data_IF_876841019972
#
_entry.id   IF_876841019972
#
_cell.length_a   1.000
_cell.length_b   1.000
_cell.length_c   1.000
_cell.angle_alpha   90.00
_cell.angle_beta   90.00
_cell.angle_gamma   90.00
#
_symmetry.space_group_name_H-M   'P 1'
#
loop_
_entity.id
_entity.type
_entity.pdbx_description
1 polymer ?
#
# COMPACT_ATOMS: atom_id res chain seq x y z
N UNK A 1 -10.65 22.44 -11.53
CA UNK A 1 -10.55 21.40 -11.28
C UNK A 1 -9.38 20.78 -12.02
N UNK A 2 -9.05 19.75 -11.75
CA UNK A 2 -7.77 18.87 -12.18
C UNK A 2 -8.58 18.85 -13.64
N UNK A 3 -7.79 19.04 -14.89
CA UNK A 3 -7.54 18.32 -15.76
C UNK A 3 -6.90 17.27 -15.74
N UNK A 4 -7.18 16.20 -15.76
CA UNK A 4 -6.49 15.03 -16.05
C UNK A 4 -6.09 14.84 -17.60
N UNK A 5 -6.62 15.27 -18.38
CA UNK A 5 -6.57 14.59 -19.66
C UNK A 5 -5.23 15.82 -20.65
N UNK A 6 -5.35 16.87 -20.15
CA UNK A 6 -4.28 17.59 -20.64
C UNK A 6 -2.77 17.08 -21.33
N UNK A 7 -2.48 15.59 -20.71
CA UNK A 7 -1.30 15.43 -21.32
C UNK A 7 -1.62 13.51 -21.07
N UNK A 8 -0.88 12.84 -22.18
CA UNK A 8 -1.08 11.55 -22.07
C UNK A 8 -0.37 10.53 -21.41
N UNK A 9 0.11 11.08 -20.22
CA UNK A 9 0.71 10.18 -19.32
C UNK A 9 0.70 11.24 -18.23
N UNK A 10 -0.08 11.52 -17.26
CA UNK A 10 -0.06 11.89 -15.88
C UNK A 10 0.79 10.96 -15.01
N UNK A 11 1.38 11.56 -14.13
CA UNK A 11 1.90 11.23 -12.80
C UNK A 11 1.01 11.84 -11.74
N UNK A 12 1.01 11.67 -10.96
CA UNK A 12 0.53 11.78 -9.44
C UNK A 12 1.09 11.36 -8.42
N UNK A 13 1.89 12.37 -7.74
CA UNK A 13 2.90 12.01 -6.64
C UNK A 13 2.11 12.56 -5.26
N UNK A 14 2.57 11.89 -4.07
CA UNK A 14 1.99 12.51 -3.21
C UNK A 14 2.62 11.63 -2.17
N UNK A 15 2.02 12.21 -0.58
CA UNK A 15 2.81 11.42 0.33
C UNK A 15 2.04 9.91 0.64
N UNK A 16 2.46 9.33 1.59
CA UNK A 16 1.52 7.69 1.60
C UNK A 16 0.34 8.34 2.26
N UNK A 17 -0.11 7.96 2.14
CA UNK A 17 -2.14 7.95 2.62
C UNK A 17 -2.38 9.17 2.71
N UNK A 18 -2.16 9.83 1.53
CA UNK A 18 -2.34 11.70 1.41
C UNK A 18 -3.42 11.85 0.30
N UNK A 19 -4.61 10.77 0.16
CA UNK A 19 -5.60 10.80 -0.17
C UNK A 19 -5.12 10.48 -2.16
N UNK A 20 -4.18 9.96 -2.55
CA UNK A 20 -3.94 9.68 -3.83
C UNK A 20 -5.30 8.53 -5.09
N UNK A 21 -5.86 7.32 -3.58
CA UNK A 21 -6.87 6.87 -4.29
C UNK A 21 -8.17 7.65 -4.68
N UNK A 22 -8.66 8.77 -4.20
CA UNK A 22 -9.59 9.79 -4.36
C UNK A 22 -9.41 10.56 -5.61
N UNK A 23 -8.22 10.81 -5.87
CA UNK A 23 -8.00 11.57 -7.14
C UNK A 23 -8.20 10.50 -8.29
N UNK A 24 -7.73 9.21 -8.11
CA UNK A 24 -7.54 8.03 -9.04
C UNK A 24 -9.32 7.61 -9.52
N UNK A 25 -10.09 7.89 -8.52
CA UNK A 25 -11.43 7.21 -9.07
C UNK A 25 -12.24 8.82 -9.09
N UNK A 26 -11.79 9.87 -9.15
CA UNK A 26 -12.29 11.16 -9.71
C UNK A 26 -11.41 11.41 -11.24
N UNK A 27 -10.66 10.67 -11.33
CA UNK A 27 -10.14 10.48 -12.93
C UNK A 27 -10.84 9.28 -13.57
N UNK A 28 -11.06 8.43 -12.55
CA UNK A 28 -11.58 7.06 -13.44
C UNK A 28 -13.53 7.79 -14.04
N UNK A 29 -14.50 8.21 -12.78
CA UNK A 29 -15.04 9.47 -12.85
C UNK A 29 -15.07 9.97 -14.31
N UNK A 30 -14.46 10.56 -13.82
CA UNK A 30 -14.32 11.78 -15.23
C UNK A 30 -14.58 11.16 -16.42
N UNK A 31 -13.15 9.99 -16.85
CA UNK A 31 -13.25 9.11 -17.74
C UNK A 31 -14.65 8.87 -18.46
N UNK A 32 -15.32 8.39 -17.40
CA UNK A 32 -16.37 7.19 -17.61
C UNK A 32 -17.53 8.25 -17.71
N UNK A 33 -17.46 9.46 -17.12
CA UNK A 33 -18.74 10.42 -17.27
C UNK A 33 -18.88 11.08 -18.35
N UNK A 34 -17.90 11.99 -18.33
CA UNK A 34 -17.10 12.62 -19.08
C UNK A 34 -16.81 12.52 -20.93
N UNK A 35 -16.06 11.86 -20.51
CA UNK A 35 -15.26 11.77 -21.56
C UNK A 35 -16.01 10.10 -22.65
N UNK A 36 -17.09 9.29 -21.55
CA UNK A 36 -17.67 8.16 -22.55
C UNK A 36 -16.49 7.08 -22.60
N UNK A 37 -15.22 6.97 -21.93
CA UNK A 37 -14.36 6.12 -22.26
C UNK A 37 -13.70 5.22 -21.54
N UNK A 38 -14.14 3.97 -21.30
CA UNK A 38 -13.55 3.09 -20.26
C UNK A 38 -12.50 3.08 -19.43
N UNK A 39 -12.14 2.55 -18.42
CA UNK A 39 -11.12 2.64 -17.70
C UNK A 39 -10.19 1.02 -17.26
N UNK A 40 -9.43 1.20 -17.43
CA UNK A 40 -8.43 0.13 -17.12
C UNK A 40 -7.86 -0.01 -15.95
N UNK A 41 -7.96 -0.05 -14.56
CA UNK A 41 -7.16 -0.05 -13.40
C UNK A 41 -6.71 -0.80 -12.77
N UNK A 42 -4.85 -0.88 -12.64
CA UNK A 42 -4.22 -1.63 -12.44
C UNK A 42 -3.83 -1.52 -11.08
N UNK A 43 -3.96 -2.26 -10.32
CA UNK A 43 -3.37 -2.66 -8.76
C UNK A 43 -2.70 -3.65 -8.72
N UNK A 44 -1.84 -3.50 -7.72
CA UNK A 44 -0.84 -4.10 -7.26
C UNK A 44 -1.44 -5.90 -7.77
N UNK A 45 -0.33 -6.65 -7.13
CA UNK A 45 -0.77 -8.58 -7.25
C UNK A 45 -0.89 -8.74 -5.93
N UNK A 46 -2.24 -8.33 -5.17
CA UNK A 46 -2.80 -8.22 -3.51
C UNK A 46 -4.43 -7.86 -3.59
N UNK A 47 -4.96 -9.44 -3.34
CA UNK A 47 -6.15 -9.66 -3.98
C UNK A 47 -6.95 -8.25 -2.97
N UNK A 48 -6.20 -8.07 -2.12
CA UNK A 48 -7.15 -6.88 -0.89
C UNK A 48 -7.34 -5.93 -1.34
N UNK A 49 -6.44 -5.48 -1.77
CA UNK A 49 -6.20 -4.35 -2.73
C UNK A 49 -7.32 -4.00 -3.91
N UNK A 50 -7.47 -5.04 -4.51
CA UNK A 50 -8.74 -4.98 -5.97
C UNK A 50 -9.58 -5.31 -4.92
N UNK A 51 -10.47 -5.65 -3.92
CA UNK A 51 -11.48 -5.86 -3.38
C UNK A 51 -11.39 -4.15 -2.29
N UNK A 52 -10.96 -3.79 -1.82
CA UNK A 52 -10.85 -2.04 -1.02
C UNK A 52 -11.03 -1.31 -1.87
N UNK A 53 -10.28 -1.11 -2.97
CA UNK A 53 -10.59 0.18 -4.14
C UNK A 53 -12.03 -0.15 -5.03
N UNK A 54 -12.19 -1.47 -4.91
CA UNK A 54 -14.05 -1.62 -5.59
C UNK A 54 -15.05 -1.27 -4.58
N UNK A 55 -14.77 -1.53 -2.99
CA UNK A 55 -15.49 -0.58 -2.26
C UNK A 55 -15.37 0.73 -1.89
N UNK A 56 -14.54 1.47 -2.39
CA UNK A 56 -13.95 2.84 -2.58
C UNK A 56 -15.05 3.43 -3.51
N UNK A 57 -15.03 2.92 -4.65
CA UNK A 57 -15.80 2.62 -5.63
C UNK A 57 -16.86 3.25 -5.65
N UNK A 58 -17.76 1.94 -4.91
CA UNK A 58 -18.99 1.40 -4.44
C UNK A 58 -19.38 2.98 -3.58
N UNK A 59 -18.68 3.74 -2.66
CA UNK A 59 -19.05 4.39 -1.47
C UNK A 59 -19.22 5.47 -2.50
N UNK A 60 -18.24 6.15 -3.57
CA UNK A 60 -17.58 7.39 -3.78
C UNK A 60 -18.44 7.39 -5.55
N UNK A 61 -19.28 6.46 -5.84
CA UNK A 61 -19.44 6.82 -7.53
C UNK A 61 -20.30 5.84 -8.04
N UNK A 62 -21.42 5.79 -8.85
CA UNK A 62 -22.52 4.92 -9.13
C UNK A 62 -22.03 4.93 -10.48
N UNK A 63 -20.59 4.71 -11.08
CA UNK A 63 -19.86 4.38 -11.92
C UNK A 63 -20.43 2.68 -12.24
N UNK A 64 -20.04 1.71 -13.41
CA UNK A 64 -20.33 0.51 -13.38
C UNK A 64 -19.05 0.00 -13.11
N UNK A 65 -18.55 -1.13 -11.84
CA UNK A 65 -16.92 -1.38 -11.57
C UNK A 65 -16.93 -3.37 -11.78
N UNK A 66 -16.28 -3.21 -12.51
CA UNK A 66 -15.93 -4.42 -12.32
C UNK A 66 -14.52 -5.56 -12.27
N UNK A 67 -14.33 -6.26 -11.38
CA UNK A 67 -13.05 -7.23 -10.84
C UNK A 67 -13.10 -7.68 -12.03
N UNK A 68 -11.96 -8.08 -12.82
CA UNK A 68 -11.54 -8.60 -14.13
C UNK A 68 -11.19 -10.47 -13.50
N UNK A 69 -11.07 -10.57 -12.35
CA UNK A 69 -10.92 -12.00 -11.77
C UNK A 69 -12.53 -12.83 -11.39
N UNK A 70 -13.40 -12.15 -11.81
CA UNK A 70 -14.50 -12.67 -11.43
C UNK A 70 -15.93 -12.73 -12.97
N UNK A 71 -15.54 -11.24 -14.10
CA UNK A 71 -15.94 -11.73 -14.96
C UNK A 71 -15.56 -12.26 -16.12
N UNK A 72 -16.09 -12.95 -16.92
CA UNK A 72 -15.43 -13.71 -18.45
C UNK A 72 -15.16 -12.22 -19.37
N UNK A 73 -14.73 -12.98 -20.17
CA UNK A 73 -13.98 -11.79 -21.63
C UNK A 73 -15.04 -11.29 -22.07
N UNK A 74 -16.35 -11.76 -22.61
CA UNK A 74 -16.87 -11.27 -23.23
C UNK A 74 -17.64 -9.69 -22.32
N UNK A 75 -18.12 -10.07 -20.97
CA UNK A 75 -18.40 -9.23 -19.93
C UNK A 75 -17.58 -8.27 -19.63
N UNK A 76 -16.63 -8.20 -19.94
CA UNK A 76 -15.32 -7.98 -19.58
C UNK A 76 -15.22 -6.21 -20.63
N UNK A 77 -15.60 -7.07 -21.93
CA UNK A 77 -15.52 -6.29 -22.96
C UNK A 77 -16.95 -5.43 -23.42
N UNK A 78 -17.88 -6.12 -22.64
CA UNK A 78 -19.19 -5.39 -22.56
C UNK A 78 -19.31 -4.34 -21.62
N UNK A 79 -18.30 -4.51 -20.64
CA UNK A 79 -18.05 -3.68 -19.31
C UNK A 79 -17.22 -2.29 -20.07
N UNK A 80 -16.13 -2.23 -21.41
CA UNK A 80 -15.94 -1.36 -21.75
C UNK A 80 -16.42 -0.73 -22.89
N UNK A 81 -17.09 -1.81 -23.58
CA UNK A 81 -18.11 -0.77 -24.39
C UNK A 81 -19.13 -0.07 -23.46
N UNK A 82 -19.64 -0.01 -22.39
CA UNK A 82 -20.50 0.91 -21.32
C UNK A 82 -19.60 1.93 -20.83
N UNK A 83 -18.64 1.71 -21.45
CA UNK A 83 -17.65 2.97 -20.54
C UNK A 83 -17.66 2.66 -18.89
N UNK A 84 -17.59 1.00 -18.96
CA UNK A 84 -16.93 1.10 -17.14
C UNK A 84 -15.77 0.99 -16.74
N UNK A 85 -15.23 0.53 -15.38
CA UNK A 85 -14.12 0.59 -15.19
C UNK A 85 -13.90 -1.02 -14.68
N UNK A 86 -12.97 -1.45 -15.41
CA UNK A 86 -12.07 -2.71 -15.13
C UNK A 86 -10.76 -2.76 -13.99
N UNK A 87 -10.90 -3.58 -12.85
CA UNK A 87 -10.17 -3.44 -11.76
C UNK A 87 -9.35 -4.59 -12.23
N UNK A 88 -8.12 -5.14 -12.33
CA UNK A 88 -7.33 -6.21 -12.55
C UNK A 88 -5.78 -5.99 -11.40
N UNK A 89 -5.41 -7.05 -11.35
CA UNK A 89 -4.43 -7.49 -10.72
C UNK A 89 -2.90 -7.33 -11.86
N UNK A 90 -2.12 -6.72 -11.13
CA UNK A 90 -0.58 -6.93 -11.86
C UNK A 90 -0.10 -8.25 -11.93
N UNK A 91 -0.33 -8.84 -12.12
CA UNK A 91 0.42 -10.24 -12.53
C UNK A 91 -0.28 -11.05 -14.09
N UNK A 92 0.85 -11.62 -14.67
CA UNK A 92 0.96 -12.44 -15.92
C UNK A 92 -0.58 -12.94 -16.57
N UNK A 93 -1.56 -13.29 -15.50
CA UNK A 93 -2.55 -14.12 -15.66
C UNK A 93 -3.67 -12.61 -16.26
N UNK A 94 -3.52 -11.87 -15.55
CA UNK A 94 -4.86 -11.00 -15.76
C UNK A 94 -4.41 -10.24 -16.76
N UNK A 95 -2.94 -9.42 -16.59
CA UNK A 95 -2.62 -8.93 -17.98
C UNK A 95 -2.68 -9.21 -18.81
N UNK A 96 -2.44 -10.82 -19.16
CA UNK A 96 -2.77 -11.15 -20.71
C UNK A 96 -4.05 -11.30 -20.69
N UNK A 97 -5.01 -11.64 -20.10
CA UNK A 97 -6.39 -11.64 -20.26
C UNK A 97 -6.83 -9.81 -20.64
N UNK A 98 -6.35 -9.10 -20.33
CA UNK A 98 -6.82 -7.65 -20.20
C UNK A 98 -6.32 -7.29 -21.86
N UNK A 99 -5.01 -8.16 -22.10
CA UNK A 99 -4.16 -7.81 -23.19
C UNK A 99 -5.41 -8.35 -24.39
N UNK A 100 -5.77 -9.64 -24.48
CA UNK A 100 -7.16 -10.39 -25.14
C UNK A 100 -8.04 -9.38 -25.20
N UNK A 101 -8.73 -8.60 -24.46
CA UNK A 101 -9.46 -7.73 -24.15
C UNK A 101 -9.50 -6.62 -25.06
N UNK A 102 -8.60 -5.86 -25.04
CA UNK A 102 -8.01 -4.52 -25.63
C UNK A 102 -8.06 -4.73 -26.80
N UNK A 103 -7.27 -6.13 -27.71
CA UNK A 103 -7.38 -6.76 -29.23
C UNK A 103 -8.79 -6.59 -29.80
N UNK A 104 -9.96 -7.46 -29.07
CA UNK A 104 -10.96 -7.24 -29.26
C UNK A 104 -11.92 -5.97 -29.02
N UNK A 105 -11.60 -4.75 -28.28
CA UNK A 105 -12.19 -3.89 -28.09
C UNK A 105 -11.63 -2.85 -29.17
N UNK A 106 -12.90 -2.36 -29.65
CA UNK A 106 -12.36 -1.46 -31.01
C UNK A 106 -12.24 0.29 -31.06
N UNK A 107 -12.52 0.68 -29.55
CA UNK A 107 -12.75 2.22 -29.06
C UNK A 107 -11.63 2.58 -28.23
N UNK A 108 -12.03 3.63 -27.78
CA UNK A 108 -10.70 4.22 -27.08
C UNK A 108 -11.17 4.09 -25.68
N UNK A 109 -9.80 3.64 -24.68
CA UNK A 109 -9.57 3.68 -23.18
C UNK A 109 -8.65 4.09 -23.02
N UNK A 110 -8.86 4.46 -21.42
CA UNK A 110 -7.89 4.94 -20.08
C UNK A 110 -7.32 4.05 -19.23
N UNK A 111 -5.88 4.67 -18.99
CA UNK A 111 -5.36 3.52 -18.27
C UNK A 111 -5.22 4.29 -16.16
N UNK A 112 -5.24 3.66 -15.06
CA UNK A 112 -5.37 4.20 -14.71
C UNK A 112 -4.46 2.85 -13.40
N UNK A 113 -3.32 3.27 -12.89
CA UNK A 113 -2.44 2.69 -12.83
C UNK A 113 -1.77 3.31 -11.04
N UNK A 114 -2.38 2.37 -10.12
CA UNK A 114 -1.70 2.92 -8.23
C UNK A 114 -0.67 2.22 -8.42
N UNK A 115 -0.03 2.67 -7.27
CA UNK A 115 1.45 2.09 -6.94
C UNK A 115 2.37 1.80 -8.58
N UNK A 116 2.18 2.46 -9.30
CA UNK A 116 2.93 2.70 -10.81
C UNK A 116 4.49 2.15 -10.59
N UNK A 117 4.97 2.78 -9.32
CA UNK A 117 6.30 2.70 -9.24
C UNK A 117 6.31 1.03 -9.44
N UNK A 118 5.76 0.39 -8.50
CA UNK A 118 5.81 -1.08 -8.16
C UNK A 118 6.04 -1.91 -9.35
N UNK A 119 5.09 -1.59 -10.73
CA UNK A 119 4.79 -2.20 -11.96
C UNK A 119 6.02 -1.96 -13.06
N UNK A 120 6.97 -0.92 -12.32
CA UNK A 120 8.49 -0.57 -12.60
C UNK A 120 9.33 -1.79 -12.52
N UNK A 121 9.53 -2.08 -11.26
CA UNK A 121 10.14 -2.14 -10.16
C UNK A 121 10.64 -4.24 -11.21
N UNK A 122 10.55 -4.42 -11.62
CA UNK A 122 10.35 -6.04 -12.46
C UNK A 122 11.90 -6.31 -12.85
N UNK A 123 12.40 -6.81 -12.51
CA UNK A 123 13.99 -6.86 -12.43
C UNK A 123 14.31 -7.30 -14.11
N UNK A 124 13.37 -7.64 -14.52
CA UNK A 124 13.83 -8.13 -16.43
C UNK A 124 13.00 -7.36 -17.22
N UNK A 125 13.39 -6.56 -18.19
CA UNK A 125 12.78 -6.05 -19.12
C UNK A 125 12.07 -6.51 -20.13
N UNK A 126 12.43 -8.07 -19.96
CA UNK A 126 11.67 -8.89 -20.84
C UNK A 126 10.80 -9.64 -19.90
N UNK A 127 10.33 -9.67 -18.72
CA UNK A 127 9.02 -10.19 -17.87
C UNK A 127 7.78 -9.99 -18.70
N UNK A 128 7.05 -11.29 -18.90
CA UNK A 128 5.52 -11.56 -19.72
C UNK A 128 4.84 -10.33 -18.48
N UNK A 129 5.25 -9.96 -17.89
CA UNK A 129 4.48 -9.05 -17.33
C UNK A 129 4.31 -7.33 -17.53
N UNK A 130 5.79 -7.10 -17.70
CA UNK A 130 6.06 -5.90 -18.76
C UNK A 130 5.68 -5.80 -20.18
N UNK A 131 5.64 -6.63 -20.63
CA UNK A 131 5.54 -7.13 -22.37
C UNK A 131 3.50 -6.93 -22.84
N UNK A 132 3.31 -7.33 -21.20
CA UNK A 132 1.36 -7.35 -21.42
C UNK A 132 1.11 -5.70 -21.08
N UNK A 133 1.63 -5.34 -19.63
CA UNK A 133 1.54 -4.32 -19.31
C UNK A 133 1.80 -2.63 -20.23
N UNK A 134 3.14 -2.99 -21.09
CA UNK A 134 3.70 -2.11 -22.09
C UNK A 134 2.48 -1.63 -23.20
N UNK A 135 2.16 -3.32 -23.78
CA UNK A 135 1.27 -2.96 -24.60
C UNK A 135 -0.42 -2.26 -24.22
N UNK A 136 -0.47 -2.74 -23.03
CA UNK A 136 -1.78 -1.92 -22.92
C UNK A 136 -2.07 -0.56 -22.72
N UNK A 137 -0.79 0.14 -22.24
CA UNK A 137 -0.26 1.35 -22.03
C UNK A 137 0.01 1.75 -23.25
N UNK A 138 0.57 1.33 -24.39
CA UNK A 138 0.78 1.71 -25.46
C UNK A 138 -0.57 2.08 -26.54
N UNK A 139 -1.38 1.34 -26.47
CA UNK A 139 -2.58 1.58 -27.06
C UNK A 139 -3.86 2.18 -26.21
N UNK A 140 -3.05 3.17 -25.24
CA UNK A 140 -3.97 3.90 -24.71
C UNK A 140 -4.14 5.26 -24.54
N UNK A 141 -5.32 6.04 -24.63
CA UNK A 141 -5.67 7.23 -25.05
C UNK A 141 -4.79 8.29 -23.76
N UNK A 142 -5.04 7.61 -22.64
CA UNK A 142 -4.50 8.47 -21.34
C UNK A 142 -4.32 7.76 -20.56
N UNK A 143 -3.30 7.86 -19.60
CA UNK A 143 -2.56 7.16 -18.34
C UNK A 143 -2.43 8.16 -17.23
N UNK A 144 -2.77 7.49 -16.40
CA UNK A 144 -3.01 7.77 -14.99
C UNK A 144 -1.82 6.82 -14.30
N UNK A 145 -0.52 7.76 -13.66
CA UNK A 145 -0.22 6.81 -12.15
C UNK A 145 -0.28 7.32 -11.28
N UNK A 146 -0.79 7.00 -10.27
CA UNK A 146 -0.11 7.32 -8.55
C UNK A 146 1.01 6.48 -8.38
N UNK A 147 1.85 7.44 -7.13
CA UNK A 147 2.83 6.54 -6.59
C UNK A 147 3.21 7.91 -5.37
N UNK A 148 3.14 7.07 -3.81
CA UNK A 148 4.20 7.73 -2.95
C UNK A 148 5.75 7.97 -3.22
N UNK A 149 6.13 6.98 -3.88
CA UNK A 149 7.43 6.80 -4.04
C UNK A 149 8.15 7.00 -5.52
N UNK A 150 8.11 8.12 -5.70
CA UNK A 150 8.34 8.38 -7.51
C UNK A 150 10.06 8.08 -8.24
N UNK A 151 11.02 8.38 -7.36
CA UNK A 151 12.00 8.48 -7.95
C UNK A 151 12.17 7.12 -9.02
N UNK A 152 11.99 5.80 -8.60
CA UNK A 152 11.74 4.24 -9.70
C UNK A 152 11.23 5.33 -11.14
N UNK A 153 9.80 5.51 -10.75
CA UNK A 153 9.00 6.19 -12.21
C UNK A 153 9.81 7.24 -13.34
N UNK A 154 10.48 8.15 -12.26
CA UNK A 154 11.24 9.19 -12.92
C UNK A 154 12.13 8.94 -13.73
N UNK A 155 13.06 8.04 -13.32
CA UNK A 155 14.43 7.10 -13.90
C UNK A 155 13.83 6.27 -15.09
N UNK A 156 12.96 5.49 -14.95
CA UNK A 156 12.55 4.49 -15.56
C UNK A 156 11.53 4.83 -16.98
N UNK A 157 10.28 5.60 -16.63
CA UNK A 157 9.59 5.33 -17.54
C UNK A 157 9.67 6.87 -18.35
N UNK A 158 10.16 6.99 -19.90
CA UNK A 158 10.49 8.27 -19.83
C UNK A 158 9.24 8.38 -21.36
N UNK A 159 8.07 7.75 -21.08
CA UNK A 159 7.11 8.39 -21.74
C UNK A 159 5.96 9.28 -20.62
N UNK A 160 6.31 9.44 -19.57
CA UNK A 160 6.00 10.23 -18.46
C UNK A 160 6.07 11.85 -19.09
N UNK A 161 4.77 12.19 -19.34
CA UNK A 161 4.77 13.58 -20.15
C UNK A 161 3.99 14.70 -19.23
N UNK A 162 3.76 14.70 -17.91
CA UNK A 162 3.61 15.78 -16.75
C UNK A 162 3.33 14.87 -15.16
N UNK A 163 4.10 15.61 -14.33
CA UNK A 163 3.78 15.76 -12.94
C UNK A 163 2.81 16.17 -12.35
N UNK A 164 2.50 15.75 -11.36
CA UNK A 164 1.75 16.55 -10.23
C UNK A 164 1.71 16.03 -8.89
N UNK A 165 1.98 16.91 -8.21
CA UNK A 165 2.05 17.23 -6.86
C UNK A 165 0.61 17.38 -6.10
N UNK A 166 0.33 16.06 -5.20
CA UNK A 166 -0.95 15.77 -4.44
C UNK A 166 -0.59 16.75 -3.09
N UNK A 167 -1.17 17.99 -3.00
CA UNK A 167 -1.20 18.39 -1.28
C UNK A 167 -2.18 17.61 -0.85
N UNK A 168 -1.54 17.36 0.68
CA UNK A 168 -2.36 16.40 1.67
C UNK A 168 -3.30 17.46 2.31
N UNK A 169 -4.71 16.95 2.60
CA UNK A 169 -5.68 17.89 3.38
C UNK A 169 -5.07 18.59 4.52
N UNK A 170 -5.78 19.05 5.04
CA UNK A 170 -5.53 19.66 6.31
C UNK A 170 -6.03 18.75 7.45
N UNK A 171 -6.25 17.65 7.40
CA UNK A 171 -6.63 16.76 8.01
C UNK A 171 -5.19 15.15 8.02
N UNK A 172 -4.48 15.55 7.20
CA UNK A 172 -3.45 14.79 7.23
C UNK A 172 -2.31 14.77 8.00
N UNK A 173 -2.01 13.90 9.40
CA UNK A 173 -1.22 14.25 9.42
C UNK A 173 0.41 12.75 9.00
N UNK A 174 1.17 13.47 9.02
CA UNK A 174 2.71 13.20 8.36
C UNK A 174 3.68 12.78 9.27
N UNK A 175 4.46 13.11 9.17
CA UNK A 175 5.80 12.04 10.16
C UNK A 175 6.13 13.08 11.09
N UNK A 176 5.78 14.33 11.03
CA UNK A 176 6.36 16.21 12.02
C UNK A 176 4.94 15.49 12.92
N UNK A 177 3.93 14.41 13.50
CA UNK A 177 3.00 14.63 14.01
C UNK A 177 2.93 13.16 14.74
N UNK A 178 4.55 12.36 15.03
CA UNK A 178 4.38 11.14 15.30
C UNK A 178 5.13 11.84 16.50
N UNK A 179 4.67 10.97 17.79
CA UNK A 179 5.47 11.08 19.04
C UNK A 179 6.19 9.48 18.67
N UNK A 180 7.45 9.53 18.57
CA UNK A 180 8.43 8.29 18.04
C UNK A 180 9.15 7.73 19.28
N UNK A 181 8.66 6.61 19.81
CA UNK A 181 9.46 5.88 21.41
C UNK A 181 10.23 5.09 20.91
N UNK A 182 11.53 4.82 21.17
CA UNK A 182 12.81 3.77 21.04
C UNK A 182 12.50 3.08 21.80
N UNK A 183 12.42 1.40 20.82
CA UNK A 183 13.22 0.14 21.60
C UNK A 183 13.77 -0.52 20.94
N UNK A 184 14.50 -1.29 21.18
CA UNK A 184 15.44 -1.76 20.62
C UNK A 184 14.62 -3.28 19.86
N UNK A 185 14.92 -2.76 18.39
CA UNK A 185 14.66 -3.75 17.71
C UNK A 185 14.60 -5.47 18.08
N UNK A 186 13.67 -5.92 18.04
CA UNK A 186 12.91 -7.09 18.06
C UNK A 186 13.92 -7.78 17.16
N UNK A 187 14.94 -8.77 17.03
CA UNK A 187 15.56 -9.53 15.91
C UNK A 187 15.31 -10.46 16.03
N UNK A 188 15.05 -11.53 14.93
CA UNK A 188 14.90 -12.73 14.70
C UNK A 188 16.14 -13.29 14.68
N UNK A 189 16.70 -14.44 15.86
CA UNK A 189 18.08 -14.93 15.72
C UNK A 189 17.49 -16.27 14.89
N UNK A 190 17.97 -16.51 14.14
CA UNK A 190 17.46 -17.91 13.78
C UNK A 190 17.68 -19.48 14.17
N UNK A 191 18.47 -19.35 15.78
CA UNK A 191 19.03 -20.26 16.77
C UNK A 191 17.94 -20.35 17.93
N UNK A 192 16.76 -19.70 17.96
CA UNK A 192 16.24 -20.04 18.99
C UNK A 192 14.47 -20.39 18.16
N UNK A 193 14.03 -21.32 19.28
CA UNK A 193 12.99 -21.90 18.83
C UNK A 193 11.69 -20.84 19.21
N UNK A 194 12.29 -19.67 19.97
CA UNK A 194 11.49 -18.55 20.25
C UNK A 194 11.20 -17.49 19.03
N UNK A 195 10.39 -16.61 18.52
CA UNK A 195 10.43 -15.68 17.77
C UNK A 195 11.09 -14.48 18.52
N UNK A 196 11.97 -14.12 18.53
CA UNK A 196 13.32 -13.44 19.05
C UNK A 196 12.18 -11.77 18.49
N UNK A 197 10.66 -11.67 18.89
CA UNK A 197 10.63 -10.38 20.03
C UNK A 197 11.40 -10.35 21.45
N UNK A 198 12.16 -9.39 21.63
CA UNK A 198 12.66 -8.98 22.56
C UNK A 198 11.40 -8.60 23.23
N UNK A 199 11.27 -9.74 24.24
CA UNK A 199 9.82 -10.28 25.38
C UNK A 199 9.56 -8.96 25.79
N UNK A 200 10.93 -7.94 26.62
CA UNK A 200 11.14 -6.78 27.36
C UNK A 200 10.74 -5.33 26.40
N UNK A 201 10.47 -5.51 24.79
CA UNK A 201 10.11 -4.28 24.20
C UNK A 201 9.02 -4.79 24.02
N UNK A 202 8.47 -5.97 23.80
CA UNK A 202 7.18 -6.19 23.95
C UNK A 202 6.17 -5.63 25.31
N UNK A 203 6.42 -6.33 26.06
CA UNK A 203 5.93 -5.72 27.22
C UNK A 203 6.42 -4.30 27.52
N UNK A 204 7.15 -3.42 27.10
CA UNK A 204 6.97 -2.34 27.03
C UNK A 204 6.11 -1.29 26.23
N UNK A 205 5.58 -1.68 24.95
CA UNK A 205 5.10 -1.36 23.87
C UNK A 205 3.29 -1.27 24.47
N UNK A 206 3.42 -3.18 24.85
CA UNK A 206 1.92 -3.12 25.23
C UNK A 206 1.66 -2.63 26.69
N UNK A 207 2.18 -2.73 27.74
CA UNK A 207 1.81 -2.07 28.77
C UNK A 207 1.80 -0.45 28.94
N UNK A 208 2.18 -0.19 27.86
CA UNK A 208 1.82 1.79 27.99
C UNK A 208 0.77 1.20 27.22
N UNK A 209 0.32 0.73 25.95
CA UNK A 209 -0.82 0.80 25.12
C UNK A 209 -1.87 0.04 25.85
N UNK A 210 -1.84 -0.59 26.49
CA UNK A 210 -3.21 -1.25 27.55
C UNK A 210 -3.30 -0.19 28.59
N UNK A 211 -2.62 0.25 28.78
CA UNK A 211 -2.59 1.16 30.32
C UNK A 211 -3.30 2.78 29.76
N UNK A 212 -3.92 2.66 28.48
CA UNK A 212 -4.68 3.78 28.01
C UNK A 212 -6.09 3.37 27.56
N UNK A 213 -7.25 4.15 27.47
CA UNK A 213 -8.34 4.11 27.96
C UNK A 213 -9.10 3.20 26.90
N UNK A 214 -8.25 3.24 25.24
CA UNK A 214 -8.17 2.92 23.97
C UNK A 214 -7.18 2.84 22.99
N UNK A 215 -6.73 1.90 22.23
CA UNK A 215 -5.17 1.94 21.55
C UNK A 215 -6.27 1.09 20.17
N UNK A 216 -5.58 1.51 19.24
CA UNK A 216 -5.67 0.82 18.06
C UNK A 216 -3.83 0.92 17.19
N UNK A 217 -3.25 -0.58 17.67
CA UNK A 217 -2.03 -0.85 17.23
C UNK A 217 -1.86 -1.60 15.69
N UNK A 218 -0.71 -1.02 15.19
CA UNK A 218 -0.08 -2.35 13.99
C UNK A 218 0.99 -2.55 14.24
N UNK A 219 0.91 -3.86 14.67
CA UNK A 219 2.32 -4.38 14.77
C UNK A 219 2.97 -5.59 13.73
N UNK A 220 3.95 -4.40 13.11
CA UNK A 220 4.98 -5.24 11.85
C UNK A 220 6.04 -6.24 12.35
N UNK A 221 5.46 -7.02 11.29
CA UNK A 221 6.73 -8.65 11.32
C UNK A 221 7.70 -8.42 10.92
N UNK A 222 8.48 -9.29 10.94
CA UNK A 222 9.30 -9.86 9.88
C UNK A 222 8.14 -11.23 8.69
N UNK A 223 8.21 -11.46 7.48
CA UNK A 223 7.08 -12.14 6.74
C UNK A 223 7.06 -13.44 7.18
N UNK A 224 7.97 -14.12 7.94
CA UNK A 224 7.24 -15.66 8.26
C UNK A 224 6.01 -16.05 9.28
N UNK A 225 4.71 -16.49 8.34
CA UNK A 225 3.38 -16.47 8.91
C UNK A 225 3.83 -17.13 10.08
N UNK A 226 4.83 -17.98 10.81
CA UNK A 226 4.63 -18.62 11.84
C UNK A 226 4.86 -17.61 12.76
N UNK A 227 5.81 -16.70 12.93
CA UNK A 227 5.92 -15.84 13.90
C UNK A 227 4.84 -14.93 13.90
N UNK A 228 3.97 -14.21 12.99
CA UNK A 228 2.60 -14.15 13.06
C UNK A 228 1.70 -14.64 14.39
N UNK A 229 1.19 -16.11 13.73
CA UNK A 229 0.67 -17.02 15.20
C UNK A 229 1.08 -16.83 16.61
N UNK A 230 2.61 -17.03 16.56
CA UNK A 230 3.38 -16.77 17.80
C UNK A 230 3.19 -15.67 18.64
N UNK A 231 3.59 -14.26 18.07
CA UNK A 231 3.24 -13.33 18.30
C UNK A 231 1.58 -12.92 19.01
N UNK A 232 0.89 -13.07 18.54
CA UNK A 232 -0.69 -13.55 18.64
C UNK A 232 -1.12 -14.06 19.85
N UNK A 233 -0.34 -15.25 20.07
CA UNK A 233 -0.61 -16.38 21.13
C UNK A 233 -0.13 -15.98 22.33
N UNK A 234 1.41 -14.83 22.00
CA UNK A 234 1.29 -14.54 23.23
C UNK A 234 0.87 -13.53 23.39
N UNK A 235 0.12 -12.59 22.92
CA UNK A 235 -0.10 -10.99 22.81
C UNK A 235 -1.93 -11.74 23.79
N UNK A 236 -2.00 -12.75 22.95
CA UNK A 236 -3.63 -13.14 23.77
C UNK A 236 -3.74 -13.92 24.67
N UNK A 237 -2.69 -14.62 25.10
CA UNK A 237 -2.56 -15.17 26.56
C UNK A 237 -1.87 -13.91 27.97
N UNK A 238 -1.42 -12.97 27.18
CA UNK A 238 -0.84 -11.94 27.94
C UNK A 238 -1.77 -10.81 28.71
N UNK A 239 -2.73 -10.42 27.74
CA UNK A 239 -3.35 -9.46 27.67
C UNK A 239 -4.95 -9.72 27.18
N UNK A 240 -5.82 -10.17 28.10
CA UNK A 240 -7.37 -10.67 28.10
C UNK A 240 -8.12 -9.74 27.23
N UNK A 241 -8.01 -8.60 27.82
CA UNK A 241 -8.81 -7.58 26.71
C UNK A 241 -8.70 -6.90 25.50
N UNK A 242 -7.61 -7.82 24.93
CA UNK A 242 -6.90 -7.62 24.00
C UNK A 242 -7.52 -8.46 22.74
N UNK A 243 -8.21 -7.48 21.35
CA UNK A 243 -8.58 -7.92 20.62
C UNK A 243 -7.16 -8.05 19.52
N UNK A 244 -6.45 -9.24 19.41
CA UNK A 244 -6.10 -9.47 18.27
C UNK A 244 -6.25 -10.45 17.22
N UNK A 245 -5.83 -9.61 15.89
CA UNK A 245 -5.92 -9.62 13.94
C UNK A 245 -4.66 -10.35 13.71
N UNK A 246 -4.32 -11.48 13.54
CA UNK A 246 -3.79 -11.94 12.02
C UNK A 246 -4.18 -11.60 10.99
N UNK A 247 -3.45 -10.58 10.26
CA UNK A 247 -3.46 -10.29 9.01
C UNK A 247 -2.45 -10.79 7.96
N UNK A 248 -2.55 -11.97 7.55
CA UNK A 248 -1.39 -12.52 6.52
C UNK A 248 -2.36 -12.99 4.88
N UNK A 249 -1.19 -14.10 4.45
CA UNK A 249 -1.43 -14.37 3.05
C UNK A 249 -2.52 -15.59 3.48
N UNK A 250 -2.95 -15.83 4.77
CA UNK A 250 -4.24 -16.99 4.80
C UNK A 250 -5.52 -16.52 4.84
N UNK A 251 -5.24 -14.80 5.15
CA UNK A 251 -6.72 -14.48 5.45
C UNK A 251 -6.72 -13.46 6.95
N UNK A 252 -7.88 -13.12 6.91
CA UNK A 252 -7.88 -12.66 8.69
C UNK A 252 -8.32 -13.08 9.08
N UNK A 253 -8.04 -14.00 10.59
CA UNK A 253 -8.30 -14.30 11.99
C UNK A 253 -8.02 -13.25 12.56
N UNK A 254 -8.99 -13.51 13.52
CA UNK A 254 -9.10 -12.65 14.76
C UNK A 254 -9.88 -13.61 16.12
N UNK A 255 -8.69 -13.16 17.14
CA UNK A 255 -8.52 -13.75 18.45
C UNK A 255 -9.17 -12.83 19.74
N UNK A 256 -10.32 -13.13 20.17
CA UNK A 256 -11.42 -12.16 21.63
C UNK A 256 -11.78 -13.49 22.75
N UNK A 257 -10.99 -12.81 23.40
CA UNK A 257 -11.09 -13.90 24.64
C UNK A 257 -12.53 -13.36 25.56
N UNK A 258 -11.96 -12.21 25.93
CA UNK A 258 -12.64 -11.85 27.17
C UNK A 258 -14.30 -11.29 26.54
N UNK A 259 -14.55 -10.74 25.33
CA UNK A 259 -15.88 -10.49 24.90
C UNK A 259 -16.58 -11.59 24.46
N UNK A 260 -16.60 -12.36 24.48
CA UNK A 260 -17.48 -13.67 23.48
C UNK A 260 -17.56 -13.88 22.74
N UNK A 261 -18.16 -14.67 22.00
CA UNK A 261 -18.80 -15.39 20.27
C UNK A 261 -19.05 -13.45 19.85
N UNK A 262 -18.63 -13.46 18.60
CA UNK A 262 -19.10 -12.73 17.71
C UNK A 262 -20.68 -12.75 17.60
N UNK A 263 -21.42 -11.81 17.51
CA UNK A 263 -23.12 -12.13 16.71
C UNK A 263 -23.17 -12.35 15.28
N UNK A 264 -24.08 -13.85 15.41
CA UNK A 264 -23.90 -14.04 13.57
C UNK A 264 -24.43 -12.99 12.75
N UNK A 265 -23.03 -12.58 12.11
CA UNK A 265 -23.87 -11.96 10.66
C UNK A 265 -24.06 -12.24 9.40
N UNK A 266 -25.03 -12.33 9.49
CA UNK A 266 -25.26 -13.47 7.94
C UNK A 266 -25.54 -12.73 7.13
N UNK A 267 -24.98 -12.48 5.71
CA UNK A 267 -25.06 -11.58 4.50
C UNK A 267 -25.39 -12.73 3.44
N UNK A 268 -26.55 -11.90 2.47
CA UNK A 268 -26.14 -12.67 1.12
C UNK A 268 -24.99 -12.44 0.08
N UNK A 269 -24.89 -13.97 0.11
CA UNK A 269 -24.15 -14.65 -1.30
C UNK A 269 -24.70 -13.78 -2.36
N UNK A 270 -23.55 -13.58 -3.89
CA UNK A 270 -23.98 -14.01 -5.17
C UNK A 270 -25.23 -14.35 -5.93
N UNK A 271 -25.55 -15.51 -5.17
CA UNK A 271 -26.84 -16.45 -4.97
C UNK A 271 -27.84 -16.09 -4.30
N UNK A 272 -27.86 -15.12 -3.58
CA UNK A 272 -28.99 -14.37 -2.78
C UNK A 272 -29.03 -15.65 -1.59
N UNK A 273 -27.98 -16.70 -1.11
CA UNK A 273 -27.84 -17.53 -0.35
C UNK A 273 -27.83 -16.64 1.12
N UNK A 274 -28.17 -16.60 1.99
CA UNK A 274 -27.55 -16.41 3.54
C UNK A 274 -26.49 -17.28 4.00
N UNK A 275 -25.28 -16.70 3.74
CA UNK A 275 -24.01 -17.16 4.52
C UNK A 275 -23.62 -16.56 5.60
N UNK A 276 -23.04 -17.38 6.79
CA UNK A 276 -22.05 -16.63 7.63
C UNK A 276 -20.76 -16.10 6.76
N UNK A 277 -20.83 -15.23 7.42
CA UNK A 277 -19.90 -14.10 7.23
C UNK A 277 -18.48 -14.30 7.70
N UNK A 278 -18.62 -15.02 8.68
CA UNK A 278 -16.88 -16.20 9.17
C UNK A 278 -17.10 -17.00 9.49
N UNK A 279 -16.45 -18.31 9.76
CA UNK A 279 -16.26 -19.36 10.11
C UNK A 279 -15.70 -19.60 11.87
N UNK A 280 -15.73 -19.74 12.68
CA UNK A 280 -14.95 -20.04 13.79
C UNK A 280 -14.55 -21.18 14.40
N UNK A 281 -13.96 -21.31 14.35
CA UNK A 281 -12.69 -21.85 14.70
C UNK A 281 -12.16 -22.61 15.74
N UNK A 282 -11.93 -22.99 16.99
CA UNK A 282 -12.35 -22.99 18.01
C UNK A 282 -12.17 -21.56 18.68
N UNK A 283 -11.32 -20.56 19.48
CA UNK A 283 -11.29 -19.66 19.85
C UNK A 283 -10.90 -18.33 18.43
N UNK A 284 -11.01 -19.04 17.08
CA UNK A 284 -10.73 -17.88 16.64
C UNK A 284 -11.76 -18.09 15.47
N UNK A 285 -12.15 -16.55 14.95
CA UNK A 285 -13.09 -16.20 13.86
C UNK A 285 -12.05 -15.71 12.54
N UNK A 286 -12.37 -16.98 11.16
CA UNK A 286 -11.65 -16.85 10.15
C UNK A 286 -12.45 -15.82 9.21
N UNK A 287 -11.64 -14.78 8.43
CA UNK A 287 -12.89 -14.27 7.76
C UNK A 287 -12.21 -14.28 6.74
N UNK A 288 -12.53 -14.94 5.32
CA UNK A 288 -11.88 -15.47 4.07
C UNK A 288 -12.51 -14.11 3.36
N UNK A 289 -11.38 -13.81 2.11
CA UNK A 289 -11.72 -12.65 1.40
C UNK A 289 -12.15 -11.46 1.83
N UNK A 290 -12.40 -11.61 3.07
CA UNK A 290 -12.99 -9.92 3.71
C UNK A 290 -11.47 -8.63 3.46
N UNK A 291 -12.23 -7.34 3.11
CA UNK A 291 -11.10 -6.02 3.65
C UNK A 291 -11.10 -6.21 5.00
N UNK A 292 -9.51 -5.94 5.38
CA UNK A 292 -9.72 -5.52 6.69
C UNK A 292 -10.14 -4.10 7.41
N UNK A 293 -10.71 -3.64 6.41
CA UNK A 293 -11.60 -2.38 6.63
C UNK A 293 -12.57 -2.79 7.54
N UNK A 294 -13.64 -4.10 6.47
CA UNK A 294 -15.15 -4.72 6.86
C UNK A 294 -14.99 -5.26 8.20
N UNK A 295 -13.55 -6.38 8.19
CA UNK A 295 -13.21 -6.56 9.89
C UNK A 295 -13.28 -5.85 10.68
N UNK A 296 -12.43 -4.46 10.85
CA UNK A 296 -12.57 -3.72 11.84
C UNK A 296 -13.80 -3.07 12.29
N UNK A 297 -14.45 -2.65 11.34
CA UNK A 297 -15.80 -2.20 11.56
C UNK A 297 -16.64 -2.97 12.42
N UNK A 298 -16.08 -4.70 13.01
CA UNK A 298 -16.63 -5.37 13.75
C UNK A 298 -16.27 -4.98 15.13
N UNK A 299 -14.99 -4.35 15.37
CA UNK A 299 -14.79 -3.94 16.30
C UNK A 299 -14.60 -2.80 16.83
N UNK A 300 -14.98 -1.43 16.13
CA UNK A 300 -15.12 -0.53 17.02
C UNK A 300 -15.06 -0.16 17.87
N UNK A 301 -15.64 -1.03 18.86
CA UNK A 301 -16.54 -0.85 20.14
C UNK A 301 -15.50 -0.83 21.25
N UNK A 302 -14.51 -1.90 20.51
CA UNK A 302 -13.45 -2.25 21.47
C UNK A 302 -12.53 -1.48 21.86
N UNK A 303 -11.85 -1.83 23.19
CA UNK A 303 -11.36 -0.52 23.59
C UNK A 303 -9.75 -0.76 23.04
N UNK A 304 -9.11 -1.95 22.74
CA UNK A 304 -7.98 -2.33 22.54
C UNK A 304 -7.76 -2.99 21.62
N UNK A 305 -7.18 -2.65 20.51
CA UNK A 305 -6.90 -4.08 19.04
C UNK A 305 -5.51 -3.73 18.69
N UNK A 306 -4.97 -4.89 18.35
CA UNK A 306 -3.58 -5.13 17.77
C UNK A 306 -3.81 -6.08 16.52
N UNK A 307 -3.48 -5.56 15.45
CA UNK A 307 -3.51 -6.58 14.33
C UNK A 307 -1.91 -6.56 13.76
N UNK A 308 -1.68 -7.46 14.21
CA UNK A 308 -0.60 -8.32 13.51
C UNK A 308 -0.48 -8.91 12.08
N UNK A 309 0.96 -7.92 11.29
CA UNK A 309 0.60 -7.94 10.01
C UNK A 309 2.36 -7.69 9.74
N UNK A 310 2.83 -8.65 8.45
CA UNK A 310 3.86 -8.75 7.63
C UNK A 310 3.83 -7.38 6.53
N UNK A 311 4.63 -8.23 5.33
CA UNK A 311 4.65 -7.84 4.07
C UNK A 311 3.46 -7.49 3.39
N UNK A 312 2.27 -7.53 3.82
CA UNK A 312 0.60 -7.21 3.07
C UNK A 312 0.41 -5.87 3.87
N UNK A 313 1.09 -5.87 4.86
CA UNK A 313 0.81 -4.15 5.57
C UNK A 313 1.44 -3.17 4.87
N UNK A 314 2.43 -3.78 4.06
CA UNK A 314 3.49 -2.61 4.04
C UNK A 314 3.25 -1.09 2.70
N UNK A 315 2.36 -1.25 2.03
CA UNK A 315 1.51 -0.77 0.84
C UNK A 315 0.27 -0.89 0.35
N UNK A 316 -0.62 0.03 0.34
CA UNK A 316 -1.90 -0.18 0.13
C UNK A 316 -3.00 -0.54 0.30
N UNK A 317 -2.52 -0.87 1.71
CA UNK A 317 -3.71 -1.30 2.49
C UNK A 317 -3.90 -0.07 3.84
N UNK A 318 -5.36 0.74 4.00
CA UNK A 318 -5.61 1.01 4.75
C UNK A 318 -5.97 0.66 5.88
N UNK A 319 -5.49 1.05 7.74
CA UNK A 319 -5.83 0.13 8.60
C UNK A 319 -7.05 1.57 9.34
N UNK A 320 -7.98 0.70 8.57
CA UNK A 320 -8.91 2.11 9.12
C UNK A 320 -10.41 1.11 9.10
N UNK A 321 -11.23 1.54 9.99
CA UNK A 321 -13.16 0.59 9.81
C UNK A 321 -13.80 1.68 8.41
N UNK A 322 -14.77 0.76 8.13
CA UNK A 322 -15.46 1.18 6.68
C UNK A 322 -16.23 2.54 7.05
N UNK A 323 -16.07 2.98 8.12
CA UNK A 323 -16.91 3.95 8.81
C UNK A 323 -16.09 5.14 9.32
N UNK A 324 -14.77 4.74 9.27
CA UNK A 324 -13.84 5.81 9.67
C UNK A 324 -13.75 6.08 11.26
N UNK A 325 -14.48 5.45 11.48
CA UNK A 325 -14.21 5.62 13.51
C UNK A 325 -13.13 4.88 14.12
N UNK A 326 -12.55 3.95 13.65
CA UNK A 326 -11.64 3.39 14.18
C UNK A 326 -10.05 3.43 13.36
N UNK A 327 -9.24 4.46 13.91
CA UNK A 327 -7.81 4.59 13.34
C UNK A 327 -6.77 4.01 13.80
N UNK A 328 -5.49 3.80 13.67
CA UNK A 328 -4.39 3.61 14.59
C UNK A 328 -3.83 4.89 15.28
N UNK A 329 -3.43 4.49 16.74
CA UNK A 329 -3.55 5.49 17.20
C UNK A 329 -1.51 5.07 17.51
N UNK A 330 -1.69 3.76 17.28
CA UNK A 330 -0.08 3.01 17.22
C UNK A 330 0.56 2.40 16.31
N UNK A 331 1.64 2.14 15.99
CA UNK A 331 2.55 1.45 15.49
C UNK A 331 3.78 0.63 15.63
N UNK A 332 4.35 -0.40 16.01
CA UNK A 332 4.95 -0.97 15.86
C UNK A 332 6.12 -1.46 14.57
N UNK A 333 7.19 -0.67 14.25
CA UNK A 333 7.71 -0.51 13.28
C UNK A 333 9.34 -1.35 13.18
N UNK A 334 9.06 -2.19 12.56
CA UNK A 334 10.84 -2.99 12.09
C UNK A 334 11.03 -3.09 11.25
N UNK A 335 12.01 -2.46 10.56
CA UNK A 335 12.71 -2.69 9.85
C UNK A 335 14.09 -3.36 8.92
N UNK A 336 13.88 -4.49 8.24
CA UNK A 336 14.99 -5.39 8.34
C UNK A 336 15.91 -4.89 7.41
N UNK A 337 17.47 -4.52 7.88
CA UNK A 337 18.53 -4.14 7.56
C UNK A 337 18.53 -3.64 6.02
N UNK A 338 18.13 -4.62 5.20
CA UNK A 338 17.89 -4.48 3.56
C UNK A 338 16.68 -4.04 3.14
N UNK A 339 16.07 -3.18 4.14
CA UNK A 339 14.97 -2.04 3.51
C UNK A 339 15.28 -1.42 2.91
N UNK A 340 14.56 -0.80 1.40
CA UNK A 340 14.71 0.34 0.56
C UNK A 340 13.66 1.18 1.69
N UNK A 341 14.75 2.87 1.96
CA UNK A 341 14.00 4.01 2.14
C UNK A 341 12.37 4.26 1.18
N UNK A 342 12.31 3.75 0.73
CA UNK A 342 10.87 4.00 -0.09
C UNK A 342 10.10 3.15 0.77
N UNK A 343 10.78 2.32 1.24
CA UNK A 343 9.71 0.35 1.12
C UNK A 343 9.32 1.08 2.87
N UNK A 344 10.57 1.58 3.63
CA UNK A 344 9.62 2.64 5.01
C UNK A 344 8.34 3.20 5.08
N UNK A 345 9.00 3.95 4.14
CA UNK A 345 7.39 5.48 3.97
C UNK A 345 6.61 4.73 3.64
N UNK A 346 6.50 3.47 3.02
CA UNK A 346 5.05 3.01 2.61
C UNK A 346 4.75 1.98 3.93
N UNK A 347 5.60 1.84 4.45
CA UNK A 347 5.24 1.06 5.59
C UNK A 347 4.72 1.38 6.80
N UNK A 348 5.05 2.78 6.59
CA UNK A 348 4.53 4.09 7.61
C UNK A 348 2.85 3.61 7.75
N UNK A 349 1.98 3.50 8.31
CA UNK A 349 0.32 3.20 7.63
C UNK A 349 -0.60 3.36 8.83
N UNK A 350 0.64 4.36 9.75
CA UNK A 350 -0.02 5.06 10.88
C UNK A 350 -0.04 6.67 10.03
N UNK A 351 0.90 6.72 9.62
CA UNK A 351 0.23 8.70 8.58
C UNK A 351 -1.27 8.39 7.54
N UNK A 352 -1.66 9.35 8.06
CA UNK A 352 -2.49 9.46 7.18
C UNK A 352 -4.04 10.74 7.78
N UNK A 353 -5.13 11.10 7.08
CA UNK A 353 -5.95 11.49 7.37
C UNK A 353 -6.84 10.71 8.00
N UNK A 354 -7.01 11.76 9.35
CA UNK A 354 -7.50 11.61 10.63
C UNK A 354 -9.04 12.74 11.41
N UNK A 355 -9.51 12.32 11.65
CA UNK A 355 -11.25 13.05 11.95
C UNK A 355 -10.69 13.17 13.63
N UNK A 356 -9.87 13.45 14.12
CA UNK A 356 -9.03 13.50 15.81
C UNK A 356 -7.90 14.09 15.68
N UNK A 357 -7.57 14.57 16.71
CA UNK A 357 -6.22 14.95 16.82
C UNK A 357 -4.92 13.97 18.09
N UNK A 358 -6.03 12.95 18.39
CA UNK A 358 -4.98 11.74 18.25
C UNK A 358 -3.83 11.72 18.66
N UNK A 359 -2.96 11.53 20.10
CA UNK A 359 -1.78 11.34 19.66
C UNK A 359 -1.14 10.05 18.89
N UNK A 360 -0.44 10.16 18.11
CA UNK A 360 0.33 9.19 16.76
C UNK A 360 1.21 8.31 17.47
N UNK A 361 1.55 7.41 17.50
CA UNK A 361 2.83 6.98 18.58
C UNK A 361 3.84 5.43 17.45
N UNK A 362 4.82 6.22 17.12
CA UNK A 362 5.48 5.23 16.35
C UNK A 362 6.73 4.34 17.59
N UNK A 363 7.01 3.13 17.38
CA UNK A 363 8.32 2.09 17.92
C UNK A 363 8.55 1.75 17.49
N UNK A 364 9.68 2.37 17.63
CA UNK A 364 11.36 1.61 16.62
C UNK A 364 12.03 1.66 17.08
N UNK A 365 13.24 0.94 16.19
CA UNK A 365 14.67 1.28 17.00
C UNK A 365 15.16 3.23 16.29
N UNK A 366 15.95 3.57 16.60
CA UNK A 366 16.64 4.94 16.23
C UNK A 366 17.11 4.66 14.76
N UNK A 367 17.83 4.13 14.58
CA UNK A 367 18.28 3.61 13.12
C UNK A 367 17.37 3.66 12.42
N UNK A 368 16.26 3.17 12.46
CA UNK A 368 14.87 3.10 11.78
C UNK A 368 14.52 4.58 11.38
N UNK A 369 14.27 5.23 12.87
CA UNK A 369 13.47 6.80 12.35
C UNK A 369 14.24 7.70 11.84
N UNK A 370 15.96 7.15 11.97
CA UNK A 370 16.88 8.05 11.35
C UNK A 370 16.46 8.06 9.49
N UNK A 371 16.35 6.49 9.36
CA UNK A 371 16.40 5.99 7.73
C UNK A 371 14.87 6.48 7.05
N UNK A 372 13.84 6.66 8.01
CA UNK A 372 12.20 7.62 7.68
C UNK A 372 12.58 8.86 7.64
N UNK A 373 13.37 9.93 8.47
CA UNK A 373 13.25 10.84 8.36
C UNK A 373 14.27 11.64 7.04
N UNK A 374 15.46 10.77 7.17
CA UNK A 374 16.16 10.99 5.72
C UNK A 374 15.29 10.72 4.05
N UNK A 375 14.71 9.78 4.54
CA UNK A 375 13.74 9.47 3.09
C UNK A 375 12.28 10.50 3.23
N UNK A 376 11.60 10.50 3.95
CA UNK A 376 11.07 11.91 3.76
C UNK A 376 11.24 13.23 3.48
N UNK A 377 12.15 13.32 3.79
CA UNK A 377 13.25 14.98 3.33
C UNK A 377 13.30 14.68 1.77
N UNK A 378 13.37 13.20 1.31
CA UNK A 378 13.55 13.24 0.06
C UNK A 378 12.28 14.23 -0.77
N UNK A 379 10.88 12.90 -0.27
CA UNK A 379 9.84 12.96 -0.93
C UNK A 379 9.26 14.33 -1.14
N UNK A 380 9.65 14.76 0.65
CA UNK A 380 8.99 16.22 0.72
C UNK A 380 9.47 17.23 -0.46
N UNK A 381 10.87 17.07 -0.69
CA UNK A 381 11.50 17.69 -1.38
C UNK A 381 11.05 18.19 -3.09
N UNK A 382 10.77 16.49 -3.28
CA UNK A 382 9.84 16.46 -4.46
C UNK A 382 8.19 16.71 -4.92
N UNK A 383 8.14 16.50 -3.64
CA UNK A 383 6.36 17.40 -3.53
C UNK A 383 5.94 18.50 -4.02
N UNK A 384 7.31 19.36 -3.15
CA UNK A 384 7.23 21.08 -2.88
C UNK A 384 8.13 21.28 -3.90
N UNK A 385 8.95 20.64 -4.75
CA UNK A 385 9.28 21.44 -5.80
C UNK A 385 8.44 21.20 -7.34
N UNK A 386 7.54 20.34 -7.16
CA UNK A 386 7.17 19.78 -8.42
C UNK A 386 5.93 20.12 -7.83
N UNK A 387 4.91 20.99 -8.00
CA UNK A 387 3.29 21.52 -8.18
C UNK A 387 2.36 20.83 -9.42
N UNK A 388 2.68 20.84 -10.11
CA UNK A 388 1.76 20.90 -11.03
C UNK A 388 3.00 21.12 -12.96
N UNK A 389 4.05 20.07 -13.24
CA UNK A 389 4.46 20.14 -14.14
C UNK A 389 5.06 19.28 -15.67
N UNK A 390 4.93 19.85 -16.91
CA UNK A 390 5.18 19.11 -18.05
C UNK A 390 6.77 19.38 -18.27
N UNK A 391 7.01 20.19 -17.50
CA UNK A 391 8.71 20.08 -17.32
C UNK A 391 9.63 19.52 -16.45
N UNK A 392 8.65 18.58 -15.36
CA UNK A 392 8.98 18.48 -14.61
C UNK A 392 10.37 17.12 -14.32
N UNK A 393 11.09 17.26 -15.26
CA UNK A 393 12.35 17.02 -15.41
C UNK A 393 13.51 18.13 -15.36
N UNK A 394 13.24 19.36 -15.51
CA UNK A 394 13.86 20.65 -15.53
C UNK A 394 13.91 20.98 -13.97
N UNK A 395 12.40 20.83 -13.57
CA UNK A 395 12.15 20.74 -12.00
C UNK A 395 13.08 19.93 -11.02
N UNK A 396 12.74 18.63 -11.41
CA UNK A 396 13.49 17.73 -10.55
C UNK A 396 15.21 18.06 -10.80
N UNK A 397 15.66 18.79 -11.89
CA UNK A 397 17.17 18.66 -11.36
C UNK A 397 17.47 20.07 -10.58
N UNK A 398 16.42 21.48 -10.63
CA UNK A 398 16.73 21.95 -9.67
C UNK A 398 16.47 21.67 -7.89
N UNK A 399 15.81 20.54 -7.88
CA UNK A 399 15.55 20.21 -6.54
C UNK A 399 17.14 19.15 -6.15
N UNK A 400 17.53 19.52 -5.76
CA UNK A 400 19.24 19.11 -4.43
C UNK A 400 18.25 17.85 -3.97
N UNK A 401 18.91 16.39 -5.09
CA UNK A 401 18.03 15.06 -4.07
C UNK A 401 19.59 15.11 -3.16
N UNK A 402 19.85 15.35 -2.25
CA UNK A 402 20.87 14.94 -1.66
C UNK A 402 20.53 13.53 -1.36
N UNK A 403 21.04 12.72 -1.42
CA UNK A 403 20.43 11.22 -1.32
C UNK A 403 21.45 10.22 -0.95
N UNK A 404 22.47 10.41 0.53
CA UNK A 404 23.03 9.31 0.75
C UNK A 404 22.19 9.85 2.27
N UNK A 405 21.10 8.68 2.67
CA UNK A 405 21.10 8.27 3.76
C UNK A 405 22.34 7.81 4.78
N UNK A 406 22.72 8.87 5.26
CA UNK A 406 24.23 7.79 6.14
C UNK A 406 23.45 6.54 6.89
N UNK A 407 22.64 6.17 6.49
CA UNK A 407 21.93 5.13 7.29
C UNK A 407 22.01 3.42 6.70
N UNK A 408 22.82 2.54 7.76
CA UNK A 408 23.43 1.33 7.25
C UNK A 408 21.44 0.60 7.32
N UNK A 409 20.60 0.85 7.53
CA UNK A 409 19.52 0.15 6.98
C UNK A 409 18.94 0.76 5.60
N UNK A 410 19.56 1.30 5.10
CA UNK A 410 19.08 1.66 3.68
C UNK A 410 20.80 1.59 2.84
N UNK A 411 20.33 0.89 1.55
CA UNK A 411 21.56 0.56 1.03
C UNK A 411 22.12 1.55 -0.12
N UNK A 412 23.29 2.15 0.45
CA UNK A 412 24.02 2.92 -0.68
C UNK A 412 23.75 3.24 -1.95
N UNK A 413 22.82 2.30 -2.60
CA UNK A 413 22.59 2.28 -3.90
C UNK A 413 21.50 3.79 -4.65
N UNK A 414 20.91 3.75 -3.57
CA UNK A 414 19.56 4.98 -4.05
C UNK A 414 20.54 6.48 -3.95
N UNK A 415 21.67 6.45 -3.97
CA UNK A 415 22.81 7.72 -3.37
C UNK A 415 23.25 8.06 -5.01
N UNK A 416 23.37 9.62 -4.86
CA UNK A 416 24.31 10.06 -6.24
C UNK A 416 23.22 9.79 -6.92
N UNK A 417 22.00 10.89 -7.36
CA UNK A 417 21.67 10.88 -8.51
C UNK A 417 22.43 12.32 -8.82
N UNK A 418 22.77 12.87 -9.42
CA UNK A 418 23.39 13.30 -10.64
C UNK A 418 22.47 13.77 -11.72
N UNK A 419 21.06 14.14 -11.69
CA UNK A 419 19.67 14.17 -12.56
C UNK A 419 20.05 14.37 -13.61
N UNK A 420 21.16 15.55 -13.68
CA UNK A 420 21.70 16.27 -15.39
C UNK A 420 22.43 15.08 -15.78
N UNK A 421 23.43 14.58 -15.53
CA UNK A 421 24.41 13.33 -15.98
C UNK A 421 23.72 11.98 -16.24
N UNK A 422 22.42 11.66 -15.22
CA UNK A 422 22.18 10.10 -15.40
C UNK A 422 20.90 10.15 -16.02
N UNK A 423 19.92 11.37 -16.30
CA UNK A 423 18.61 11.32 -17.33
C UNK A 423 19.12 11.05 -18.76
N UNK A 424 20.65 11.03 -19.32
CA UNK A 424 21.32 10.77 -20.19
C UNK A 424 21.96 9.23 -20.39
N UNK A 425 22.36 8.81 -19.47
CA UNK A 425 23.12 7.50 -19.31
C UNK A 425 22.83 6.85 -18.02
N UNK A 426 21.39 6.87 -17.82
CA UNK A 426 20.83 6.20 -17.04
C UNK A 426 20.61 4.26 -17.30
N UNK A 427 21.62 3.48 -16.20
CA UNK A 427 21.52 2.19 -16.68
C UNK A 427 20.49 1.60 -15.34
N UNK A 428 19.65 1.08 -15.26
CA UNK A 428 18.89 0.06 -14.15
C UNK A 428 19.57 -0.55 -13.08
N UNK A 429 21.12 -1.05 -13.43
CA UNK A 429 22.17 -1.19 -12.75
C UNK A 429 22.25 -0.41 -11.22
N UNK A 430 21.99 0.93 -11.44
CA UNK A 430 22.09 1.72 -10.44
C UNK A 430 20.96 1.42 -9.54
N UNK A 431 19.89 1.25 -9.64
CA UNK A 431 18.82 0.68 -8.28
C UNK A 431 18.72 -0.29 -8.06
N UNK A 432 19.57 -1.39 -8.77
CA UNK A 432 19.59 -2.32 -7.95
C UNK A 432 21.53 -2.91 -8.00
N UNK A 433 21.63 -3.59 -6.81
CA UNK A 433 22.87 -3.96 -6.64
C UNK A 433 23.50 -5.02 -7.49
N UNK A 434 24.59 -5.14 -8.42
CA UNK A 434 24.47 -6.54 -9.25
C UNK A 434 24.39 -7.59 -7.90
N UNK A 435 24.13 -9.20 -8.27
CA UNK A 435 23.67 -10.09 -7.25
C UNK A 435 24.80 -10.86 -7.05
N UNK A 436 26.27 -10.27 -7.24
CA UNK A 436 27.79 -10.91 -6.85
C UNK A 436 27.80 -9.59 -5.23
N UNK A 437 26.76 -8.63 -4.83
CA UNK A 437 27.10 -7.89 -3.27
C UNK A 437 25.69 -8.72 -2.73
N UNK A 438 25.41 -9.34 -3.45
CA UNK A 438 24.17 -10.22 -2.20
C UNK A 438 24.79 -12.04 -1.70
N UNK A 439 26.01 -11.51 -1.93
CA UNK A 439 26.49 -13.45 -1.32
C UNK A 439 27.66 -13.29 -0.26
N UNK A 440 28.09 -11.88 0.05
CA UNK A 440 29.05 -11.80 0.84
C UNK A 440 28.92 -11.52 2.49
N UNK A 441 27.48 -11.31 2.34
CA UNK A 441 27.49 -10.87 4.16
C UNK A 441 26.11 -12.03 4.47
N UNK A 442 26.70 -12.96 5.23
CA UNK A 442 25.79 -13.92 6.15
C UNK A 442 26.86 -14.26 6.53
N UNK A 443 26.91 -14.06 7.82
CA UNK A 443 27.52 -15.31 9.26
C UNK A 443 26.05 -15.10 9.79
#
# INVERSE_FOLDING_TARGET
MTDYFDSRYLALVGHVQSGKTIEEINYCYTSVTKYKRPVIFIVRNITADQLQLRARFLEHTKIKVELLSLVTTQQAVACMETAGVIILLCNTHQLFKMKQIVQMFSGEYHVCIDEVDFSIKSRNLLSTIDMHLKFIKQNASHILGATATPCALFFTDRTLSRVKAIQPNKRYRGIESLSVNFVDSCIIRKESDFPLCDMAAMDTIYDDFMGRPRGFILHTVVKEKENHYKIQEYLAQTYEDLTVIVYNGDGIKVYRKSHGPLAEHKTLNKFNQLVCKYDRVGDYHHFHRWAISDVLQLFVDDSHIAVVAGHLAARGISFVSSDYRLHLTDQYFYAARNTHGENLLQSLRILGCYSDNAPLRLWCSERTWDAIISQNKIIRNIVEGIHDSRNWMADLTSIQITTRPKNPLTRPKLCNYNIQNNLENFKLDVFYPPEELLEEEDP
#
